data_IF_498837175512
#
_entry.id   IF_498837175512
#
_cell.length_a   1.000
_cell.length_b   1.000
_cell.length_c   1.000
_cell.angle_alpha   90.00
_cell.angle_beta   90.00
_cell.angle_gamma   90.00
#
_symmetry.space_group_name_H-M   'P 1'
#
loop_
_entity.id
_entity.type
_entity.pdbx_description
1 polymer ?
#
# COMPACT_ATOMS: atom_id res chain seq x y z
N UNK A 1 -5.89 11.75 5.51
CA UNK A 1 -6.54 10.47 6.19
C UNK A 1 -7.38 11.80 7.52
N UNK A 2 -8.54 11.66 7.59
CA UNK A 2 -9.54 11.75 8.60
C UNK A 2 -10.82 12.47 8.56
N UNK A 3 -11.42 12.55 7.31
CA UNK A 3 -12.54 13.24 7.18
C UNK A 3 -13.96 12.19 7.19
N UNK A 4 -14.16 11.40 8.10
CA UNK A 4 -15.09 10.38 7.84
C UNK A 4 -15.57 10.37 9.56
N UNK A 5 -16.73 10.40 9.51
CA UNK A 5 -17.40 10.34 10.83
C UNK A 5 -16.57 9.13 12.13
N UNK A 6 -16.14 9.88 13.71
CA UNK A 6 -15.80 9.50 14.49
C UNK A 6 -16.48 7.91 14.92
N UNK A 7 -17.65 7.82 14.74
CA UNK A 7 -18.80 6.79 14.82
C UNK A 7 -18.62 5.53 13.74
N UNK A 8 -18.15 5.70 12.72
CA UNK A 8 -18.03 5.19 12.01
C UNK A 8 -16.61 4.61 11.91
N UNK A 9 -15.50 5.08 12.32
CA UNK A 9 -14.59 4.71 12.67
C UNK A 9 -14.37 3.77 14.09
N UNK A 10 -15.18 4.21 14.92
CA UNK A 10 -15.25 3.09 16.32
C UNK A 10 -16.28 2.13 15.56
N UNK A 11 -17.15 1.91 14.84
CA UNK A 11 -18.31 0.51 14.81
C UNK A 11 -17.09 -0.18 13.78
N UNK A 12 -16.59 0.10 13.13
CA UNK A 12 -15.09 -0.39 12.13
C UNK A 12 -14.26 -1.40 12.57
N UNK A 13 -13.51 -0.48 13.79
CA UNK A 13 -12.70 -1.61 15.03
C UNK A 13 -13.41 -2.59 15.73
N UNK A 14 -15.03 -2.00 16.85
CA UNK A 14 -15.38 -3.12 17.25
C UNK A 14 -15.50 -4.22 16.12
N UNK A 15 -16.15 -4.44 14.99
CA UNK A 15 -16.14 -5.39 14.20
C UNK A 15 -15.02 -6.24 14.02
N UNK A 16 -13.47 -5.35 13.58
CA UNK A 16 -12.37 -6.01 13.58
C UNK A 16 -12.10 -6.61 14.77
N UNK A 17 -12.24 -6.06 15.86
CA UNK A 17 -12.33 -7.02 17.12
C UNK A 17 -12.91 -7.99 17.23
N UNK A 18 -14.24 -8.17 17.02
CA UNK A 18 -14.74 -9.39 17.04
C UNK A 18 -14.37 -10.00 16.27
N UNK A 19 -14.14 -10.04 15.01
CA UNK A 19 -13.13 -10.83 14.36
C UNK A 19 -12.19 -11.54 14.67
N UNK A 20 -11.39 -10.70 15.17
CA UNK A 20 -10.22 -11.28 15.97
C UNK A 20 -10.37 -11.78 17.08
N UNK A 21 -11.23 -11.80 17.63
CA UNK A 21 -11.86 -13.04 18.68
C UNK A 21 -11.85 -14.24 19.05
N UNK A 22 -12.43 -14.61 17.38
CA UNK A 22 -12.70 -15.67 17.03
C UNK A 22 -11.64 -17.08 16.80
N UNK A 23 -11.67 -17.79 17.15
CA UNK A 23 -10.62 -18.95 17.41
C UNK A 23 -9.95 -19.58 18.89
N UNK A 24 -9.05 -20.12 18.40
CA UNK A 24 -8.46 -20.44 19.71
C UNK A 24 -7.06 -19.67 20.78
N UNK A 25 -7.76 -19.04 22.23
CA UNK A 25 -6.70 -18.41 22.62
C UNK A 25 -5.93 -18.82 23.05
N UNK A 26 -4.19 -18.59 22.20
CA UNK A 26 -2.85 -18.57 22.15
C UNK A 26 -2.44 -19.29 23.72
N UNK A 27 -3.16 -18.11 24.30
CA UNK A 27 -2.59 -18.00 26.34
C UNK A 27 -3.71 -19.39 26.51
N UNK A 28 -4.80 -19.15 26.83
CA UNK A 28 -5.74 -20.25 27.92
C UNK A 28 -5.85 -21.27 27.12
N UNK A 29 -5.79 -21.43 25.85
CA UNK A 29 -6.16 -23.05 25.11
C UNK A 29 -7.65 -22.93 24.86
N UNK A 30 -8.43 -22.29 25.11
CA UNK A 30 -10.03 -21.86 24.91
C UNK A 30 -9.98 -21.99 23.36
N UNK A 31 -11.46 -22.04 23.00
CA UNK A 31 -12.29 -21.94 21.92
C UNK A 31 -13.24 -20.68 22.43
N UNK A 32 -12.96 -19.54 21.63
CA UNK A 32 -13.60 -18.47 21.54
C UNK A 32 -14.30 -18.27 20.22
N UNK A 33 -16.28 -18.39 20.44
CA UNK A 33 -17.13 -18.16 19.45
C UNK A 33 -16.36 -19.41 18.01
N UNK A 34 -16.11 -20.42 18.19
CA UNK A 34 -16.20 -21.45 17.07
C UNK A 34 -17.46 -22.15 16.62
N UNK A 35 -18.32 -21.90 17.37
CA UNK A 35 -20.05 -22.28 16.91
C UNK A 35 -19.93 -24.17 16.86
N UNK A 36 -19.30 -24.34 17.33
CA UNK A 36 -18.47 -25.98 16.25
C UNK A 36 -18.63 -26.52 15.28
N UNK A 37 -17.83 -25.13 14.33
CA UNK A 37 -17.08 -25.54 13.15
C UNK A 37 -15.62 -25.63 13.32
N UNK A 38 -15.54 -26.81 12.81
CA UNK A 38 -13.73 -27.22 12.15
C UNK A 38 -12.73 -25.97 12.16
N UNK A 39 -13.38 -25.15 11.26
CA UNK A 39 -12.60 -24.39 10.53
C UNK A 39 -12.33 -22.66 10.91
N UNK A 40 -13.10 -22.78 11.78
CA UNK A 40 -12.95 -21.32 12.72
C UNK A 40 -12.12 -21.32 14.40
N UNK A 41 -11.22 -22.67 14.41
CA UNK A 41 -11.03 -22.99 15.40
C UNK A 41 -9.37 -22.70 15.06
N UNK A 42 -8.30 -22.54 13.87
CA UNK A 42 -8.14 -21.65 13.72
C UNK A 42 -8.15 -19.58 13.40
N UNK A 43 -8.99 -20.10 13.62
CA UNK A 43 -9.83 -18.34 13.94
C UNK A 43 -9.93 -17.78 12.20
N UNK A 44 -10.17 -16.16 11.98
CA UNK A 44 -10.37 -16.27 10.67
C UNK A 44 -8.72 -15.42 10.42
N UNK A 45 -8.27 -16.05 9.15
CA UNK A 45 -7.01 -15.67 8.16
C UNK A 45 -7.37 -13.92 8.05
N UNK A 46 -6.35 -13.23 8.82
CA UNK A 46 -6.23 -11.96 8.58
C UNK A 46 -6.35 -11.30 6.75
N UNK A 47 -5.25 -12.50 6.17
CA UNK A 47 -5.13 -12.10 4.88
C UNK A 47 -6.75 -12.26 3.84
N UNK A 48 -7.39 -13.23 4.33
CA UNK A 48 -8.16 -14.20 3.39
C UNK A 48 -9.55 -13.05 3.75
N UNK A 49 -9.29 -12.24 5.22
CA UNK A 49 -10.66 -10.87 5.18
C UNK A 49 -10.42 -9.91 4.66
N UNK A 50 -9.08 -9.73 4.82
CA UNK A 50 -8.81 -8.39 3.57
C UNK A 50 -8.90 -8.33 2.26
N UNK A 51 -8.34 -9.63 1.76
CA UNK A 51 -8.73 -9.72 0.28
C UNK A 51 -10.07 -9.98 -0.08
N UNK A 52 -10.95 -10.88 0.92
CA UNK A 52 -12.12 -10.78 0.39
C UNK A 52 -12.81 -9.23 0.93
N UNK A 53 -12.84 -8.25 1.65
CA UNK A 53 -13.35 -6.99 1.73
C UNK A 53 -13.02 -6.30 0.72
N UNK A 54 -11.42 -6.23 0.31
CA UNK A 54 -10.94 -5.18 -0.79
C UNK A 54 -11.55 -5.49 -1.98
N UNK A 55 -11.83 -6.77 -2.64
CA UNK A 55 -12.44 -7.49 -3.66
C UNK A 55 -13.76 -7.46 -3.77
N UNK A 56 -14.65 -7.52 -2.88
CA UNK A 56 -16.06 -7.23 -2.27
C UNK A 56 -16.44 -6.03 -2.82
N UNK A 57 -15.64 -5.09 -2.42
CA UNK A 57 -15.36 -3.79 -2.10
C UNK A 57 -15.72 -2.81 -3.95
N UNK A 58 -14.26 -3.58 -4.35
CA UNK A 58 -13.97 -3.39 -6.26
C UNK A 58 -15.32 -3.84 -6.72
N UNK A 59 -15.77 -5.15 -6.35
CA UNK A 59 -16.75 -5.45 -7.68
C UNK A 59 -18.00 -4.61 -7.40
N UNK A 60 -18.33 -4.34 -5.77
CA UNK A 60 -19.65 -3.41 -5.83
C UNK A 60 -19.28 -1.64 -7.08
N UNK A 61 -17.80 -1.62 -6.25
CA UNK A 61 -17.95 0.37 -7.44
C UNK A 61 -18.01 0.04 -8.87
N UNK A 62 -16.80 -1.30 -9.14
CA UNK A 62 -17.13 -1.75 -10.90
C UNK A 62 -18.55 -1.92 -11.07
N UNK A 63 -19.66 -2.10 -10.38
CA UNK A 63 -21.02 -2.44 -10.82
C UNK A 63 -21.78 -1.06 -10.68
N UNK A 64 -21.12 -0.01 -9.66
CA UNK A 64 -21.72 1.25 -9.47
C UNK A 64 -21.64 2.33 -10.58
N UNK A 65 -19.78 1.97 -11.15
CA UNK A 65 -19.68 3.06 -11.92
C UNK A 65 -19.78 1.76 -13.22
N UNK A 66 -20.25 1.37 -13.32
CA UNK A 66 -20.64 0.14 -14.98
C UNK A 66 -19.64 0.10 -15.51
N UNK A 67 -19.43 -1.24 -16.25
CA UNK A 67 -18.33 -1.32 -17.11
C UNK A 67 -18.05 -0.03 -18.00
N UNK A 68 -17.48 1.18 -17.49
CA UNK A 68 -17.09 2.19 -18.21
C UNK A 68 -15.76 1.60 -18.79
N UNK A 69 -15.84 0.55 -19.90
CA UNK A 69 -14.97 0.69 -20.78
C UNK A 69 -14.45 1.91 -21.67
N UNK A 70 -13.99 3.05 -20.91
CA UNK A 70 -12.84 4.21 -21.35
C UNK A 70 -12.15 4.29 -21.32
N UNK A 71 -11.90 3.14 -21.49
CA UNK A 71 -9.86 2.86 -21.92
C UNK A 71 -9.96 3.28 -22.25
N UNK A 72 -8.67 4.46 -22.30
CA UNK A 72 -7.35 5.36 -22.82
C UNK A 72 -7.16 3.95 -24.28
N UNK A 73 -7.14 4.34 -25.13
CA UNK A 73 -6.51 3.91 -26.45
C UNK A 73 -5.28 4.35 -25.86
N UNK A 74 -3.93 3.75 -25.43
CA UNK A 74 -3.12 3.98 -24.90
C UNK A 74 -2.50 2.88 -26.18
N UNK A 75 -2.07 3.01 -27.18
CA UNK A 75 -1.62 1.90 -27.92
C UNK A 75 -0.14 1.88 -27.27
N UNK A 76 0.36 1.36 -26.18
CA UNK A 76 1.78 1.18 -25.76
C UNK A 76 2.09 0.31 -26.94
N UNK A 77 2.91 0.84 -28.19
CA UNK A 77 3.96 -0.01 -28.91
C UNK A 77 5.26 -0.59 -28.02
N UNK A 78 5.86 -2.05 -28.63
CA UNK A 78 7.13 -2.43 -27.87
C UNK A 78 7.86 -1.09 -28.21
N UNK A 79 8.04 -1.17 -29.00
CA UNK A 79 9.36 0.18 -29.27
C UNK A 79 9.54 1.15 -29.11
N UNK A 80 8.40 1.99 -27.98
CA UNK A 80 8.50 2.65 -27.40
C UNK A 80 8.43 2.11 -25.63
N UNK A 81 8.22 1.16 -25.23
CA UNK A 81 8.68 0.19 -24.20
C UNK A 81 10.07 0.34 -24.38
N UNK A 82 10.83 -0.26 -25.18
CA UNK A 82 11.98 -0.28 -25.35
C UNK A 82 13.31 0.53 -25.46
N UNK A 83 12.75 1.92 -25.83
CA UNK A 83 13.34 3.35 -25.91
C UNK A 83 12.89 4.02 -24.57
N UNK A 84 12.11 4.09 -23.82
CA UNK A 84 11.84 4.19 -22.55
C UNK A 84 12.54 3.74 -21.27
N UNK A 85 13.11 2.59 -21.45
CA UNK A 85 13.87 1.81 -20.69
C UNK A 85 15.32 1.86 -20.92
N UNK A 86 15.75 2.28 -22.40
CA UNK A 86 16.67 2.90 -22.85
C UNK A 86 17.34 4.73 -21.76
N UNK A 87 15.88 4.92 -22.11
CA UNK A 87 16.28 6.86 -21.26
C UNK A 87 16.11 6.13 -19.54
N UNK A 88 15.82 5.31 -18.79
CA UNK A 88 15.74 5.06 -17.48
C UNK A 88 17.30 5.31 -16.89
N UNK A 89 18.51 5.25 -17.62
CA UNK A 89 19.57 5.53 -16.96
C UNK A 89 19.77 6.88 -16.71
N UNK A 90 19.26 8.03 -17.58
CA UNK A 90 19.19 9.35 -17.80
C UNK A 90 18.63 9.89 -16.03
N UNK A 91 17.60 8.91 -15.15
CA UNK A 91 16.95 9.25 -14.07
C UNK A 91 17.98 8.35 -12.83
N UNK A 92 19.11 8.45 -13.09
CA UNK A 92 19.19 7.73 -11.70
C UNK A 92 19.79 8.35 -10.34
N UNK A 93 20.16 9.83 -10.78
CA UNK A 93 20.16 10.68 -10.14
C UNK A 93 18.54 10.53 -9.11
N UNK A 94 17.56 10.75 -9.60
CA UNK A 94 15.91 10.21 -9.24
C UNK A 94 15.88 9.18 -8.28
N UNK A 95 16.50 8.13 -9.51
CA UNK A 95 15.88 6.78 -8.53
C UNK A 95 16.42 6.90 -7.40
N UNK A 96 18.06 7.42 -7.13
CA UNK A 96 18.99 7.16 -5.69
C UNK A 96 18.28 8.07 -4.59
N UNK A 97 17.86 9.84 -5.16
CA UNK A 97 17.33 10.47 -4.06
C UNK A 97 16.05 9.56 -3.33
N UNK A 98 15.04 8.98 -4.28
CA UNK A 98 14.00 8.71 -4.29
C UNK A 98 13.76 7.36 -3.31
N UNK A 99 14.88 6.73 -3.38
CA UNK A 99 15.33 5.63 -2.89
C UNK A 99 15.87 5.90 -1.74
N UNK A 100 16.85 6.90 -1.14
CA UNK A 100 16.54 7.45 0.06
C UNK A 100 15.68 7.67 1.09
N UNK A 101 15.03 8.94 0.62
CA UNK A 101 13.81 9.49 0.83
C UNK A 101 12.11 8.21 1.47
N UNK A 102 12.40 7.30 0.36
CA UNK A 102 11.73 5.77 0.77
C UNK A 102 12.18 5.17 2.04
N UNK A 103 13.23 4.91 1.74
CA UNK A 103 13.89 4.41 3.16
C UNK A 103 14.04 5.01 4.30
N UNK A 104 13.56 6.19 3.79
CA UNK A 104 13.82 6.97 5.56
C UNK A 104 12.55 7.36 6.40
N UNK A 105 11.39 6.78 5.43
CA UNK A 105 9.87 7.55 5.84
C UNK A 105 9.17 5.66 5.93
N UNK A 106 9.98 4.93 5.30
CA UNK A 106 9.65 3.37 5.56
C UNK A 106 10.19 3.17 6.62
N UNK A 107 11.57 3.65 7.42
CA UNK A 107 11.98 3.21 8.21
C UNK A 107 11.17 3.75 9.77
N UNK A 108 10.98 5.37 8.61
CA UNK A 108 10.21 6.00 9.99
C UNK A 108 8.86 5.82 10.60
N UNK A 109 8.10 5.06 11.54
CA UNK A 109 6.85 4.94 11.76
C UNK A 109 6.38 5.96 11.98
N UNK A 110 5.15 6.94 11.67
CA UNK A 110 3.82 6.21 10.87
C UNK A 110 3.86 6.93 9.56
N UNK A 111 4.86 6.97 8.42
CA UNK A 111 4.59 7.74 7.59
C UNK A 111 4.27 7.24 6.36
N UNK A 112 4.99 5.55 6.15
CA UNK A 112 4.60 4.98 5.28
C UNK A 112 4.57 5.45 3.90
N UNK A 113 4.31 4.22 2.74
CA UNK A 113 4.50 4.11 1.30
C UNK A 113 4.10 5.60 1.12
N UNK A 114 2.88 6.35 1.18
CA UNK A 114 2.18 7.35 0.40
C UNK A 114 2.91 8.53 0.86
N UNK A 115 3.08 8.28 2.17
CA UNK A 115 3.91 9.76 2.72
C UNK A 115 5.15 10.01 1.24
N UNK A 116 6.21 8.91 1.48
CA UNK A 116 7.35 9.04 0.78
C UNK A 116 7.10 9.28 -0.75
N UNK A 117 5.95 9.02 -1.30
CA UNK A 117 5.53 8.93 -2.40
C UNK A 117 5.16 10.80 -3.15
N UNK A 118 4.66 11.44 -2.15
CA UNK A 118 4.53 12.34 -2.22
C UNK A 118 5.67 13.69 -1.28
N UNK A 119 6.72 13.01 -0.77
CA UNK A 119 7.76 13.87 -0.34
C UNK A 119 8.59 13.92 -1.62
N UNK A 120 8.54 12.42 -2.20
CA UNK A 120 9.59 12.19 -3.07
C UNK A 120 9.00 12.96 -4.74
N UNK A 121 7.59 13.12 -4.58
CA UNK A 121 6.94 13.86 -5.73
C UNK A 121 7.79 15.44 -5.60
N UNK A 122 7.69 15.99 -4.19
CA UNK A 122 7.47 17.32 -3.86
C UNK A 122 9.04 17.72 -4.25
N UNK A 123 10.32 16.93 -4.04
CA UNK A 123 11.40 17.10 -3.70
C UNK A 123 11.74 16.92 -4.94
N UNK A 124 11.06 16.21 -6.35
CA UNK A 124 11.58 16.02 -7.76
C UNK A 124 11.20 17.36 -8.10
N UNK A 125 9.95 17.53 -7.99
CA UNK A 125 9.80 18.99 -8.76
C UNK A 125 10.64 20.22 -8.22
N UNK A 126 10.58 20.11 -6.86
CA UNK A 126 11.86 21.12 -6.29
C UNK A 126 12.70 21.71 -7.16
N UNK A 127 13.59 20.20 -7.11
CA UNK A 127 14.60 20.57 -7.59
C UNK A 127 15.06 20.01 -9.27
N UNK A 128 13.94 20.25 -9.58
CA UNK A 128 13.91 19.99 -11.69
C UNK A 128 14.09 21.61 -11.81
N UNK A 129 14.92 21.69 -13.00
CA UNK A 129 15.49 23.14 -13.41
C UNK A 129 14.28 23.54 -13.97
N UNK A 130 13.31 23.08 -14.52
CA UNK A 130 12.01 22.60 -15.67
C UNK A 130 11.08 22.47 -14.74
N UNK A 131 10.20 23.19 -13.90
CA UNK A 131 8.94 22.64 -13.17
C UNK A 131 7.66 22.54 -14.38
N UNK A 132 7.69 23.16 -15.63
CA UNK A 132 6.52 23.54 -16.18
C UNK A 132 5.81 22.42 -16.45
N UNK A 133 6.61 20.98 -16.94
CA UNK A 133 6.25 19.80 -17.57
C UNK A 133 5.56 18.77 -16.42
N UNK A 134 6.09 19.03 -15.03
CA UNK A 134 5.52 18.07 -14.17
C UNK A 134 3.83 18.42 -14.10
N UNK A 135 3.22 17.31 -14.24
CA UNK A 135 1.97 16.44 -14.36
C UNK A 135 1.15 17.84 -15.94
N UNK A 136 2.16 17.48 -16.62
CA UNK A 136 2.09 17.30 -17.93
C UNK A 136 2.74 16.29 -18.97
N UNK A 137 3.05 15.25 -18.00
CA UNK A 137 3.70 13.86 -18.23
C UNK A 137 5.51 13.93 -18.23
N UNK A 138 5.68 14.96 -17.59
CA UNK A 138 7.22 14.59 -17.50
C UNK A 138 7.46 12.91 -16.40
N UNK A 139 8.61 12.13 -17.29
CA UNK A 139 8.45 10.61 -16.26
C UNK A 139 9.31 10.74 -15.15
N UNK A 140 9.74 12.27 -14.86
CA UNK A 140 10.32 12.39 -13.23
C UNK A 140 9.08 12.28 -12.11
N UNK A 141 8.01 12.89 -12.56
CA UNK A 141 6.56 13.26 -12.02
C UNK A 141 6.21 11.59 -11.66
N UNK A 142 6.81 10.46 -12.21
CA UNK A 142 6.28 8.91 -11.97
C UNK A 142 6.78 8.32 -11.91
N UNK A 143 8.83 8.60 -12.16
CA UNK A 143 10.20 8.07 -11.55
C UNK A 143 9.74 8.31 -9.93
N UNK A 144 9.75 9.32 -9.75
CA UNK A 144 10.42 9.53 -8.45
C UNK A 144 9.30 9.02 -7.40
N UNK A 145 7.93 9.16 -7.24
CA UNK A 145 7.12 8.71 -6.30
C UNK A 145 7.29 7.14 -6.51
N UNK A 146 7.17 6.70 -7.25
CA UNK A 146 7.10 4.92 -7.51
C UNK A 146 8.36 4.06 -7.05
N UNK A 147 9.45 5.36 -7.00
CA UNK A 147 11.09 4.47 -6.41
C UNK A 147 10.60 4.60 -5.25
N UNK A 148 10.27 6.12 -4.43
CA UNK A 148 9.84 6.06 -2.89
C UNK A 148 8.98 4.90 -2.79
N UNK A 149 8.16 4.52 -2.97
CA UNK A 149 6.92 3.91 -3.03
C UNK A 149 7.26 2.22 -2.26
N UNK A 150 8.23 1.73 -3.76
CA UNK A 150 8.78 0.49 -3.03
C UNK A 150 9.66 0.63 -2.18
N UNK A 151 10.85 1.26 -2.64
CA UNK A 151 11.83 1.54 -1.16
C UNK A 151 11.40 1.76 0.20
N UNK A 152 10.18 2.47 0.31
CA UNK A 152 9.21 2.75 1.32
C UNK A 152 8.85 1.35 2.03
N UNK A 153 8.33 0.28 1.56
CA UNK A 153 7.51 -0.60 1.05
C UNK A 153 8.46 -1.25 2.27
N UNK A 154 9.61 -1.64 0.92
CA UNK A 154 10.76 -2.63 1.98
C UNK A 154 11.62 -2.48 2.96
N UNK A 155 11.59 -1.43 3.66
CA UNK A 155 12.24 -0.88 4.04
C UNK A 155 11.24 -0.41 5.66
N UNK A 156 9.75 -0.89 5.23
CA UNK A 156 8.74 -0.78 6.52
C UNK A 156 9.28 -1.96 7.12
N UNK A 157 9.80 -3.00 6.28
CA UNK A 157 9.56 -4.69 6.54
C UNK A 157 11.10 -5.24 7.51
N UNK A 158 12.11 -4.05 6.95
CA UNK A 158 13.55 -4.10 7.80
C UNK A 158 13.31 -3.76 9.40
N UNK A 159 13.62 -2.60 9.34
CA UNK A 159 13.61 -2.25 11.06
C UNK A 159 12.34 -2.20 11.74
N UNK A 160 11.08 -1.99 11.83
CA UNK A 160 9.97 -1.97 12.42
C UNK A 160 9.42 -3.12 12.53
N UNK A 161 9.37 -3.80 11.23
CA UNK A 161 8.48 -5.31 11.80
C UNK A 161 9.67 -6.01 11.86
N UNK A 162 11.22 -6.58 12.03
CA UNK A 162 11.75 -7.50 12.30
C UNK A 162 12.02 -7.23 13.89
N UNK A 163 12.30 -5.71 14.31
CA UNK A 163 12.55 -5.28 15.78
C UNK A 163 11.40 -4.79 16.62
N UNK A 164 10.19 -5.13 16.24
CA UNK A 164 9.11 -4.46 17.16
C UNK A 164 8.00 -5.57 17.15
N UNK A 165 7.73 -6.44 15.52
CA UNK A 165 6.87 -6.97 15.22
C UNK A 165 5.39 -6.10 14.87
N UNK A 166 5.54 -4.87 15.24
CA UNK A 166 4.63 -3.73 14.38
C UNK A 166 4.25 -3.71 12.84
N UNK A 167 3.19 -3.68 12.42
CA UNK A 167 3.59 -3.59 11.01
C UNK A 167 3.63 -1.99 10.60
N UNK A 168 4.88 -1.50 9.92
CA UNK A 168 5.18 -0.18 9.52
C UNK A 168 3.55 0.29 8.94
N UNK A 169 3.47 -0.95 8.06
CA UNK A 169 2.35 -0.52 6.17
C UNK A 169 1.34 -1.52 6.12
N UNK A 170 0.46 -1.05 5.59
CA UNK A 170 -0.49 -2.12 5.41
C UNK A 170 -0.39 -3.70 4.52
N UNK A 171 0.64 -3.51 3.43
CA UNK A 171 1.43 -4.43 3.17
C UNK A 171 1.93 -5.43 4.12
N UNK A 172 2.75 -4.61 4.95
CA UNK A 172 3.75 -5.65 6.05
C UNK A 172 2.66 -6.30 7.05
N UNK A 173 1.58 -5.59 7.51
CA UNK A 173 0.25 -5.97 8.08
C UNK A 173 0.34 -7.05 7.24
N UNK A 174 -0.17 -7.42 6.26
CA UNK A 174 -0.84 -8.82 5.37
C UNK A 174 0.30 -9.72 5.44
N UNK A 175 1.82 -9.49 4.92
CA UNK A 175 2.65 -10.52 5.08
C UNK A 175 2.87 -11.08 6.64
N UNK A 176 2.73 -10.48 7.77
CA UNK A 176 2.73 -11.26 9.50
C UNK A 176 1.55 -12.27 9.10
N UNK A 177 0.29 -11.58 8.98
CA UNK A 177 -1.09 -12.17 9.16
C UNK A 177 -1.10 -13.00 8.39
N UNK A 178 -0.37 -13.80 7.59
CA UNK A 178 -0.36 -14.91 6.38
C UNK A 178 0.32 -16.09 6.86
#
# INVERSE_FOLDING_TARGET
MGAQSPFKTLVSMMIGFAFASVGMDTISGNLRLTFDIPELIKGISFLIAVMGLFGIGELLLTTEEGLRFDGIKARVRLGEIGRTLLEMPRYWFTLARSTLIGIWMGITPPAGPTAASFMSYGVARRSARDKSKFGKGDPRGIVAPETADHSAGTSALLPPMLALGVPGSATAAVMMGG
#
